data_IF_971006136107
#
_entry.id   IF_971006136107
#
_cell.length_a   1.000
_cell.length_b   1.000
_cell.length_c   1.000
_cell.angle_alpha   90.00
_cell.angle_beta   90.00
_cell.angle_gamma   90.00
#
_symmetry.space_group_name_H-M   'P 1'
#
loop_
_entity.id
_entity.type
_entity.pdbx_description
1 polymer ?
#
# COMPACT_ATOMS: atom_id res chain seq x y z
N UNK A 1 -6.08 -13.43 0.47
CA UNK A 1 -5.66 -11.55 0.06
C UNK A 1 -5.99 -11.00 1.49
N UNK A 2 -4.73 -10.68 1.50
CA UNK A 2 -5.43 -9.68 3.70
C UNK A 2 -6.66 -8.98 3.29
N UNK A 3 -6.30 -7.48 2.59
CA UNK A 3 -7.37 -6.51 2.53
C UNK A 3 -7.32 -6.03 1.33
N UNK A 4 -7.68 -5.37 0.95
CA UNK A 4 -8.02 -4.30 -0.57
C UNK A 4 -8.37 -2.36 0.18
N UNK A 5 -7.32 -1.90 -0.33
CA UNK A 5 -7.45 -0.29 0.49
C UNK A 5 -7.88 0.16 -0.76
N UNK A 6 -8.98 0.91 -0.43
CA UNK A 6 -9.64 2.20 -1.76
C UNK A 6 -9.30 3.32 -1.49
N UNK A 7 -8.75 4.35 -2.40
CA UNK A 7 -8.58 6.11 -2.54
C UNK A 7 -9.48 6.72 -1.21
N UNK A 8 -10.78 6.19 -0.96
CA UNK A 8 -11.90 6.90 -0.24
C UNK A 8 -10.74 6.42 1.23
N UNK A 9 -10.73 4.85 1.51
CA UNK A 9 -9.60 4.78 2.66
C UNK A 9 -7.96 5.06 3.12
N UNK A 10 -7.36 5.28 1.77
CA UNK A 10 -5.77 5.69 1.60
C UNK A 10 -6.08 7.12 1.81
N UNK A 11 -6.75 7.93 1.84
CA UNK A 11 -7.07 9.40 1.79
C UNK A 11 -6.61 10.08 0.56
N UNK A 12 -6.25 11.68 1.07
CA UNK A 12 -6.20 12.48 -0.21
C UNK A 12 -5.07 12.43 -0.78
N UNK A 13 -5.07 12.19 -2.16
CA UNK A 13 -3.62 11.95 -2.68
C UNK A 13 -3.23 13.53 -3.21
N UNK A 14 -2.00 13.83 -3.37
CA UNK A 14 -1.61 15.21 -3.61
C UNK A 14 -0.43 14.88 -4.87
N UNK A 15 0.02 15.86 -5.31
CA UNK A 15 1.16 16.05 -6.65
C UNK A 15 2.64 15.95 -6.02
N UNK A 16 2.94 14.97 -6.09
CA UNK A 16 4.44 14.78 -5.05
C UNK A 16 4.25 13.97 -4.08
N UNK A 17 5.02 14.02 -3.08
CA UNK A 17 5.55 12.57 -2.01
C UNK A 17 3.89 12.69 -1.08
N UNK A 18 3.60 11.30 -1.40
CA UNK A 18 2.07 11.61 -0.47
C UNK A 18 2.49 10.74 0.88
N UNK A 19 2.03 10.51 1.99
CA UNK A 19 1.87 9.82 2.85
C UNK A 19 0.50 9.73 3.03
N UNK A 20 0.04 8.44 3.23
CA UNK A 20 -1.52 8.05 3.32
C UNK A 20 -2.27 8.26 5.26
N UNK A 21 -3.09 8.62 5.28
CA UNK A 21 -4.03 8.55 6.54
C UNK A 21 -4.21 7.59 7.17
N UNK A 22 -4.42 6.34 5.80
CA UNK A 22 -4.30 4.70 6.42
C UNK A 22 -3.38 4.39 7.27
N UNK A 23 -3.63 3.66 8.07
CA UNK A 23 -2.61 2.94 8.62
C UNK A 23 -3.07 1.43 9.02
N UNK A 24 -2.31 0.18 8.54
CA UNK A 24 -2.13 -1.08 8.89
C UNK A 24 -2.43 -1.34 10.51
N UNK A 25 -3.61 -1.90 10.48
CA UNK A 25 -4.25 -2.44 11.64
C UNK A 25 -4.03 -4.06 12.33
N UNK A 26 -3.28 -4.62 11.51
CA UNK A 26 -2.85 -6.08 11.37
C UNK A 26 -4.22 -7.03 11.45
N UNK A 27 -5.34 -6.76 11.03
CA UNK A 27 -6.80 -7.48 10.34
C UNK A 27 -6.33 -7.68 9.03
N UNK A 28 -7.30 -9.16 8.89
CA UNK A 28 -7.67 -8.90 7.32
C UNK A 28 -9.33 -8.17 7.52
N UNK A 29 -9.44 -8.35 6.25
CA UNK A 29 -10.85 -8.07 5.98
C UNK A 29 -12.17 -8.31 6.52
N UNK A 30 -12.20 -9.22 7.05
CA UNK A 30 -13.21 -9.71 8.36
C UNK A 30 -13.24 -9.49 9.72
N UNK A 31 -11.94 -8.51 9.71
CA UNK A 31 -11.71 -8.31 11.23
C UNK A 31 -10.63 -9.32 11.97
N UNK A 32 -10.46 -10.14 11.70
CA UNK A 32 -9.41 -11.25 12.03
C UNK A 32 -7.91 -11.25 12.34
N UNK A 33 -7.56 -11.39 13.65
CA UNK A 33 -6.04 -11.01 13.97
C UNK A 33 -4.99 -11.92 12.99
N UNK A 34 -4.00 -11.46 12.32
CA UNK A 34 -3.50 -11.81 11.49
C UNK A 34 -2.40 -12.86 12.62
N UNK A 35 -1.16 -13.70 12.08
CA UNK A 35 0.04 -13.60 12.43
C UNK A 35 1.05 -12.86 12.89
N UNK A 36 2.48 -12.98 13.31
CA UNK A 36 3.35 -11.84 13.70
C UNK A 36 3.99 -12.75 11.75
N UNK A 37 4.33 -11.60 11.38
CA UNK A 37 5.13 -12.30 10.00
C UNK A 37 4.98 -10.81 9.33
N UNK A 38 5.85 -11.65 7.79
CA UNK A 38 6.10 -10.64 6.50
C UNK A 38 5.02 -10.55 5.88
N UNK A 39 4.17 -9.28 5.38
CA UNK A 39 3.01 -9.03 4.39
C UNK A 39 3.85 -8.46 3.29
N UNK A 40 3.41 -8.74 2.40
CA UNK A 40 3.57 -7.58 0.86
C UNK A 40 2.01 -7.02 0.37
N UNK A 41 2.71 -6.08 0.24
CA UNK A 41 1.28 -5.23 -0.31
C UNK A 41 2.30 -4.49 -1.87
N UNK A 42 1.30 -4.61 -2.50
CA UNK A 42 1.71 -3.77 -4.14
C UNK A 42 0.64 -2.53 -4.12
N UNK A 43 1.09 -1.45 -4.89
CA UNK A 43 -0.04 0.07 -4.93
C UNK A 43 -0.49 -0.34 -6.46
N UNK A 44 -1.79 0.05 -6.99
CA UNK A 44 -1.76 0.57 -8.17
C UNK A 44 -2.60 1.66 -8.18
N UNK A 45 -2.06 2.04 -9.18
CA UNK A 45 -2.40 3.71 -9.24
C UNK A 45 -2.99 3.91 -11.38
N UNK A 46 -4.19 4.85 -11.08
CA UNK A 46 -4.67 4.43 -12.90
C UNK A 46 -5.39 6.33 -12.31
N UNK A 47 -5.06 6.90 -13.16
CA UNK A 47 -5.51 8.29 -13.84
C UNK A 47 -6.89 7.81 -14.82
N UNK A 48 -7.69 8.31 -14.57
CA UNK A 48 -8.78 8.34 -15.57
C UNK A 48 -9.22 6.65 -16.10
N UNK A 49 -8.87 5.80 -15.61
CA UNK A 49 -8.49 4.06 -16.64
C UNK A 49 -7.39 4.16 -17.34
N UNK A 50 -6.47 5.13 -17.45
CA UNK A 50 -5.22 5.20 -17.89
C UNK A 50 -4.16 4.70 -17.00
N UNK A 51 -3.25 3.65 -17.14
CA UNK A 51 -2.13 3.70 -16.45
C UNK A 51 -1.03 4.55 -16.34
N UNK A 52 -0.50 4.65 -15.08
CA UNK A 52 0.38 6.04 -14.71
C UNK A 52 1.75 5.26 -15.25
N UNK A 53 2.92 5.83 -15.87
CA UNK A 53 4.06 5.73 -16.38
C UNK A 53 4.78 5.52 -14.57
N UNK A 54 5.65 5.04 -14.56
CA UNK A 54 6.23 4.97 -13.16
C UNK A 54 7.77 5.92 -13.46
N UNK A 55 8.25 6.53 -12.22
CA UNK A 55 8.73 7.78 -12.34
C UNK A 55 9.87 6.92 -11.35
N UNK A 56 11.15 7.10 -11.05
CA UNK A 56 12.66 6.92 -10.81
C UNK A 56 12.32 7.74 -9.63
N UNK A 57 12.02 7.47 -8.17
CA UNK A 57 11.96 8.05 -7.00
C UNK A 57 12.78 7.70 -6.14
N UNK A 58 13.32 8.02 -5.05
CA UNK A 58 14.11 7.49 -3.74
C UNK A 58 13.35 6.84 -2.61
N UNK A 59 12.19 6.62 -3.25
CA UNK A 59 11.05 5.65 -2.90
C UNK A 59 11.29 3.95 -3.52
N UNK A 60 11.72 3.74 -4.17
CA UNK A 60 11.42 3.02 -5.39
C UNK A 60 12.70 1.80 -4.60
N UNK A 61 13.68 2.63 -4.08
CA UNK A 61 14.90 1.57 -2.93
C UNK A 61 13.96 0.12 -2.49
N UNK A 62 12.50 0.84 -1.69
CA UNK A 62 11.47 0.48 -0.78
C UNK A 62 10.86 -0.91 -1.64
N UNK A 63 10.49 -0.87 -2.93
CA UNK A 63 10.02 -1.89 -3.67
C UNK A 63 10.62 -2.94 -4.15
N UNK A 64 10.52 -4.13 -4.37
CA UNK A 64 11.51 -4.87 -5.28
C UNK A 64 10.07 -5.62 -6.49
N UNK A 65 10.22 -5.68 -7.67
CA UNK A 65 9.21 -6.09 -8.76
C UNK A 65 8.02 -5.84 -8.37
N UNK A 66 7.63 -4.38 -8.01
CA UNK A 66 6.20 -3.59 -7.31
C UNK A 66 5.57 -4.40 -6.12
N UNK A 67 6.40 -4.70 -5.43
CA UNK A 67 5.91 -5.22 -3.89
C UNK A 67 6.59 -4.54 -3.13
N UNK A 68 6.05 -3.70 -2.30
CA UNK A 68 6.64 -3.28 -0.54
C UNK A 68 6.53 -4.62 -0.02
N UNK A 69 7.01 -4.54 1.33
CA UNK A 69 7.14 -5.37 2.29
C UNK A 69 7.14 -4.86 3.83
N UNK A 70 5.90 -5.27 4.33
CA UNK A 70 5.18 -4.91 5.83
C UNK A 70 5.54 -5.92 6.34
N UNK A 71 6.03 -5.37 8.17
CA UNK A 71 6.03 -6.61 8.83
C UNK A 71 5.43 -6.27 10.19
N UNK A 72 4.81 -7.31 10.42
CA UNK A 72 3.80 -7.59 11.96
C UNK A 72 4.42 -8.07 12.78
N UNK A 73 4.94 -7.22 13.95
CA UNK A 73 5.74 -7.30 15.48
C UNK A 73 4.76 -7.08 16.27
N UNK A 74 5.08 -8.18 17.25
CA UNK A 74 3.93 -7.92 18.36
C UNK A 74 4.73 -7.88 19.76
#
# INVERSE_FOLDING_TARGET
MVREVHKDEFGVIRIGRNISEFTWDGTDMYGDRLANGLYLYRVITKINSSDIEHRDTEADSYFKKGFGKMYLMR
#
